data_IF_038740967352
#
_entry.id   IF_038740967352
#
_cell.length_a   1.000
_cell.length_b   1.000
_cell.length_c   1.000
_cell.angle_alpha   90.00
_cell.angle_beta   90.00
_cell.angle_gamma   90.00
#
_symmetry.space_group_name_H-M   'P 1'
#
loop_
_entity.id
_entity.type
_entity.pdbx_description
1 polymer ?
#
# COMPACT_ATOMS: atom_id res chain seq x y z
N UNK A 1 2.77 -16.69 -3.47
CA UNK A 1 3.43 -17.03 -2.07
C UNK A 1 2.60 -17.80 -0.73
N UNK A 2 1.81 -18.59 -1.37
CA UNK A 2 1.21 -19.70 -0.72
C UNK A 2 1.86 -20.82 -0.19
N UNK A 3 3.44 -20.93 -0.63
CA UNK A 3 3.95 -22.01 -0.70
C UNK A 3 4.99 -22.29 0.46
N UNK A 4 5.00 -20.88 1.22
CA UNK A 4 5.85 -20.61 1.96
C UNK A 4 4.89 -20.41 3.49
N UNK A 5 5.41 -21.27 4.37
CA UNK A 5 5.04 -21.05 5.87
C UNK A 5 4.30 -19.55 6.18
N UNK A 6 3.81 -19.19 6.66
CA UNK A 6 2.70 -17.79 7.18
C UNK A 6 4.34 -17.06 7.71
N UNK A 7 4.89 -17.47 8.93
CA UNK A 7 6.19 -17.48 9.22
C UNK A 7 6.80 -16.94 9.04
N UNK A 8 7.53 -17.17 7.59
CA UNK A 8 8.57 -16.84 6.73
C UNK A 8 8.24 -15.79 5.56
N UNK A 9 6.83 -15.48 5.50
CA UNK A 9 6.49 -14.86 4.33
C UNK A 9 7.09 -13.64 4.72
N UNK A 10 7.19 -12.54 5.48
CA UNK A 10 7.85 -11.74 6.01
C UNK A 10 9.10 -11.02 5.52
N UNK A 11 9.89 -12.46 5.95
CA UNK A 11 11.29 -12.17 5.60
C UNK A 11 11.67 -12.35 4.12
N UNK A 12 10.90 -13.87 3.30
CA UNK A 12 10.67 -13.47 1.91
C UNK A 12 10.35 -12.09 0.84
N UNK A 13 9.03 -11.30 1.70
CA UNK A 13 8.90 -10.18 1.59
C UNK A 13 10.01 -9.12 1.00
N UNK A 14 10.75 -9.00 2.50
CA UNK A 14 12.26 -8.32 2.74
C UNK A 14 12.94 -8.18 1.67
N UNK A 15 13.88 -9.61 1.60
CA UNK A 15 14.36 -9.90 0.29
C UNK A 15 14.24 -9.52 -1.01
N UNK A 16 12.80 -10.16 -1.06
CA UNK A 16 12.28 -9.87 -2.36
C UNK A 16 12.32 -7.90 -2.62
N UNK A 17 12.24 -6.86 -1.94
CA UNK A 17 12.02 -5.68 -1.80
C UNK A 17 13.26 -5.70 -1.96
N UNK A 18 14.40 -5.67 -1.14
CA UNK A 18 15.64 -5.59 -0.88
C UNK A 18 16.42 -6.01 -2.56
N UNK A 19 16.11 -7.33 -3.21
CA UNK A 19 16.87 -7.55 -4.23
C UNK A 19 16.48 -6.54 -5.54
N UNK A 20 15.17 -6.24 -5.32
CA UNK A 20 14.51 -5.55 -6.47
C UNK A 20 14.96 -4.16 -6.74
N UNK A 21 15.36 -3.66 -5.25
CA UNK A 21 16.23 -2.20 -4.44
C UNK A 21 17.62 -2.02 -4.87
N UNK A 22 18.51 -3.43 -4.74
CA UNK A 22 19.87 -3.37 -5.28
C UNK A 22 19.97 -3.42 -6.91
N UNK A 23 19.19 -3.84 -7.48
CA UNK A 23 18.99 -4.15 -8.75
C UNK A 23 18.71 -2.48 -9.56
N UNK A 24 17.92 -2.29 -8.63
CA UNK A 24 17.20 -0.62 -9.40
C UNK A 24 18.22 0.62 -8.64
N UNK A 25 18.94 0.23 -7.98
CA UNK A 25 20.25 1.11 -7.84
C UNK A 25 21.97 1.08 -8.57
N UNK A 26 21.69 -0.42 -8.90
CA UNK A 26 22.88 -0.07 -10.03
C UNK A 26 22.64 0.06 -11.24
N UNK A 27 21.14 -0.46 -11.88
CA UNK A 27 20.80 -0.29 -13.09
C UNK A 27 20.01 0.98 -13.19
N UNK A 28 20.24 2.24 -13.38
CA UNK A 28 18.71 3.09 -13.28
C UNK A 28 18.35 3.15 -14.23
N UNK A 29 17.31 2.27 -14.72
CA UNK A 29 16.47 2.43 -16.05
C UNK A 29 14.66 2.33 -14.78
N UNK A 30 13.51 3.04 -15.43
CA UNK A 30 12.48 2.89 -15.36
C UNK A 30 11.69 1.66 -14.92
N UNK A 31 11.33 1.54 -13.66
CA UNK A 31 10.75 0.59 -12.83
C UNK A 31 9.38 0.70 -11.89
N UNK A 32 8.46 -0.46 -11.49
CA UNK A 32 7.54 -0.23 -10.59
C UNK A 32 7.84 -1.74 -9.36
N UNK A 33 8.01 -0.90 -8.18
CA UNK A 33 8.35 -1.69 -7.04
C UNK A 33 6.80 -1.50 -7.06
N UNK A 34 5.79 -2.60 -6.93
CA UNK A 34 4.83 -2.83 -6.06
C UNK A 34 4.72 -3.70 -4.56
N UNK A 35 4.26 -3.14 -3.87
CA UNK A 35 3.95 -4.13 -2.92
C UNK A 35 2.85 -4.15 -2.17
N UNK A 36 2.49 -5.81 -2.54
CA UNK A 36 1.08 -5.71 -1.78
C UNK A 36 1.00 -6.32 -0.63
N UNK A 37 0.17 -5.69 0.26
CA UNK A 37 -0.11 -6.20 1.72
C UNK A 37 1.41 -5.64 2.84
N UNK A 38 1.86 -4.29 2.55
CA UNK A 38 3.12 -4.25 2.63
C UNK A 38 3.18 -4.01 4.36
N UNK A 39 2.62 -3.88 5.07
CA UNK A 39 1.70 -4.49 6.71
C UNK A 39 2.56 -5.52 7.20
N UNK A 40 2.24 -6.65 6.17
CA UNK A 40 3.63 -7.88 6.70
C UNK A 40 4.91 -7.12 6.16
N UNK A 41 5.38 -6.40 5.76
CA UNK A 41 6.73 -6.14 6.15
C UNK A 41 6.75 -5.22 7.27
N UNK A 42 6.48 -4.12 7.36
CA UNK A 42 6.33 -2.96 8.07
C UNK A 42 5.77 -3.27 9.59
N UNK A 43 5.37 -4.37 10.28
CA UNK A 43 5.08 -4.93 11.30
C UNK A 43 6.59 -5.23 12.03
N UNK A 44 7.27 -5.47 11.24
CA UNK A 44 8.97 -5.46 11.75
C UNK A 44 9.88 -3.92 11.55
N UNK A 45 10.32 -3.79 12.40
CA UNK A 45 11.28 -2.18 12.73
C UNK A 45 12.00 -2.28 11.61
N UNK A 46 13.07 -3.39 11.10
CA UNK A 46 13.28 -2.72 9.71
C UNK A 46 13.32 -3.16 8.90
N UNK A 47 11.98 -3.70 8.47
CA UNK A 47 11.44 -3.75 7.64
C UNK A 47 10.43 -2.08 7.12
N UNK A 48 10.41 -1.61 8.35
CA UNK A 48 9.75 -0.23 8.40
C UNK A 48 10.73 0.90 7.98
N UNK A 49 11.62 1.00 8.79
CA UNK A 49 13.07 1.64 8.48
C UNK A 49 13.03 1.69 7.20
N UNK A 50 13.36 0.43 6.33
CA UNK A 50 13.70 0.12 5.12
C UNK A 50 12.74 0.77 3.86
N UNK A 51 11.79 0.27 4.28
CA UNK A 51 10.10 0.72 3.58
C UNK A 51 10.33 2.41 3.21
N UNK A 52 10.71 3.13 4.53
CA UNK A 52 10.46 4.45 4.74
C UNK A 52 11.98 5.23 3.86
N UNK A 53 13.01 4.17 3.96
CA UNK A 53 14.16 4.23 3.15
C UNK A 53 14.44 4.25 1.76
N UNK A 54 13.18 3.45 1.24
CA UNK A 54 12.96 3.61 0.03
C UNK A 54 12.18 4.41 -0.62
N UNK A 55 11.13 4.82 0.21
CA UNK A 55 10.19 5.57 -0.81
C UNK A 55 10.89 7.38 -0.60
N UNK A 56 11.83 7.55 0.41
CA UNK A 56 12.84 8.81 0.30
C UNK A 56 13.83 8.88 -0.75
N UNK A 57 14.06 7.28 -1.36
CA UNK A 57 15.12 7.33 -2.70
C UNK A 57 14.98 7.26 -3.86
N UNK A 58 13.64 5.82 -4.01
CA UNK A 58 13.26 5.64 -5.26
C UNK A 58 13.03 6.30 -6.05
N UNK A 59 12.75 7.67 -6.19
CA UNK A 59 12.67 8.80 -7.20
C UNK A 59 14.51 8.97 -8.13
N UNK A 60 15.25 8.80 -6.95
CA UNK A 60 17.24 8.96 -7.40
C UNK A 60 17.42 7.39 -8.19
N UNK A 61 16.64 6.38 -8.27
CA UNK A 61 17.01 5.58 -8.69
C UNK A 61 16.11 4.74 -10.06
N UNK A 62 15.14 5.97 -10.78
CA UNK A 62 13.96 5.60 -11.43
C UNK A 62 13.04 4.67 -11.08
N UNK A 63 12.98 4.40 -9.79
CA UNK A 63 12.28 3.39 -9.07
C UNK A 63 10.91 4.09 -8.59
N UNK A 64 9.48 3.92 -9.32
CA UNK A 64 8.57 4.04 -8.46
C UNK A 64 8.05 2.96 -7.30
N UNK A 65 7.57 3.61 -6.46
CA UNK A 65 7.04 3.03 -5.33
C UNK A 65 5.50 2.86 -4.91
N UNK A 66 5.00 1.84 -5.11
CA UNK A 66 3.24 1.56 -5.37
C UNK A 66 3.34 0.62 -3.77
N UNK A 67 2.79 0.71 -2.85
CA UNK A 67 2.41 -0.29 -1.87
C UNK A 67 1.14 -0.05 -1.20
N UNK A 68 0.18 -1.12 -1.06
CA UNK A 68 -1.02 -1.66 -0.93
C UNK A 68 -1.31 -2.41 0.09
N UNK A 69 -2.65 -2.07 1.12
CA UNK A 69 -3.17 -2.44 2.54
C UNK A 69 -3.85 -2.26 2.54
N UNK A 70 -4.38 -3.29 3.35
CA UNK A 70 -6.12 -3.94 3.54
C UNK A 70 -6.33 -3.09 5.55
N UNK A 71 -4.99 -2.81 6.13
CA UNK A 71 -5.31 -2.62 7.61
C UNK A 71 -4.23 -1.34 7.78
N UNK A 72 -4.73 -0.25 7.26
CA UNK A 72 -4.64 1.42 7.73
C UNK A 72 -4.46 1.58 8.78
N UNK A 73 -5.74 0.93 9.77
CA UNK A 73 -5.21 1.73 10.99
C UNK A 73 -3.84 0.95 11.80
N UNK A 74 -3.71 -0.33 11.52
CA UNK A 74 -2.43 -0.53 11.61
C UNK A 74 -1.12 0.18 11.70
N UNK A 75 -1.09 0.62 10.19
CA UNK A 75 -0.16 1.46 9.24
C UNK A 75 -0.75 2.99 10.15
N UNK A 76 -0.92 3.49 10.88
CA UNK A 76 -1.33 4.58 11.16
C UNK A 76 -1.17 4.35 12.93
N UNK A 77 -1.70 3.33 13.25
CA UNK A 77 -1.83 3.87 14.85
C UNK A 77 -0.78 4.30 15.38
N UNK A 78 -1.20 5.15 16.72
CA UNK A 78 0.14 5.30 17.74
C UNK A 78 0.23 4.87 19.14
N UNK A 79 -0.47 3.62 18.62
CA UNK A 79 -0.53 2.69 20.13
C UNK A 79 0.96 2.98 20.75
N UNK A 80 1.02 3.90 21.90
CA UNK A 80 1.89 4.48 22.27
C UNK A 80 3.01 3.86 22.94
N UNK A 81 3.30 2.74 22.43
CA UNK A 81 4.66 1.54 23.22
C UNK A 81 5.29 0.73 22.04
N UNK A 82 6.11 1.71 22.12
CA UNK A 82 7.27 1.50 21.65
C UNK A 82 7.62 0.98 19.63
N UNK A 83 6.41 0.98 19.52
CA UNK A 83 6.26 0.39 17.79
C UNK A 83 7.05 0.75 16.66
N UNK A 84 7.77 1.03 16.05
CA UNK A 84 8.30 1.77 15.01
C UNK A 84 7.47 1.93 13.81
N UNK A 85 6.42 1.02 13.95
CA UNK A 85 5.52 1.00 12.55
C UNK A 85 4.36 2.24 12.58
N UNK A 86 4.24 2.90 13.57
CA UNK A 86 3.08 4.22 13.53
C UNK A 86 3.77 5.60 12.67
N UNK A 87 4.89 5.67 13.15
CA UNK A 87 5.74 7.13 12.65
C UNK A 87 6.08 6.57 11.27
N UNK A 88 6.20 4.87 10.75
CA UNK A 88 6.82 5.01 9.65
C UNK A 88 6.14 4.57 8.84
N UNK A 89 4.97 4.44 9.04
CA UNK A 89 3.59 4.30 8.50
C UNK A 89 2.99 5.63 7.76
N UNK A 90 3.38 6.92 8.68
CA UNK A 90 3.01 8.13 8.60
C UNK A 90 4.14 8.79 7.55
N UNK A 91 5.29 8.62 7.46
CA UNK A 91 6.33 9.12 6.88
C UNK A 91 6.18 8.38 5.72
N UNK A 92 5.78 6.77 5.40
CA UNK A 92 5.36 6.70 4.00
C UNK A 92 4.12 7.53 3.30
N UNK A 93 2.89 7.15 3.71
CA UNK A 93 2.06 8.22 3.64
C UNK A 93 2.46 9.42 3.05
N UNK A 94 3.18 10.41 3.58
CA UNK A 94 3.55 11.49 3.22
C UNK A 94 4.78 11.40 1.90
N UNK A 95 5.49 10.40 2.13
CA UNK A 95 6.30 10.33 0.46
C UNK A 95 5.74 10.06 -0.52
N UNK A 96 4.61 9.38 -0.05
CA UNK A 96 3.46 8.96 -1.86
C UNK A 96 3.07 10.20 -2.20
N UNK A 97 3.23 10.27 -3.60
CA UNK A 97 2.60 11.57 -4.49
C UNK A 97 1.32 11.70 -5.12
N UNK A 98 0.71 10.13 -4.97
CA UNK A 98 -0.68 9.90 -4.86
C UNK A 98 -0.85 8.63 -3.66
N UNK A 99 -2.27 8.79 -3.62
CA UNK A 99 -2.74 8.01 -2.59
C UNK A 99 -4.71 7.39 -3.06
N UNK A 100 -4.71 6.61 -3.20
CA UNK A 100 -5.83 6.03 -3.86
C UNK A 100 -6.76 5.34 -2.52
N UNK A 101 -8.20 5.82 -2.29
CA UNK A 101 -8.34 5.21 -1.17
C UNK A 101 -9.45 4.96 -1.88
N UNK A 102 -9.88 3.64 -1.94
CA UNK A 102 -11.25 2.58 -2.04
C UNK A 102 -12.07 2.81 -1.18
N UNK A 103 -13.02 1.71 -0.97
CA UNK A 103 -14.26 1.57 -0.47
C UNK A 103 -13.48 1.15 1.42
N UNK A 104 -13.90 2.17 2.37
CA UNK A 104 -13.41 1.71 3.25
C UNK A 104 -14.44 0.85 4.62
N UNK A 105 -14.31 0.02 5.54
CA UNK A 105 -15.39 0.07 6.48
C UNK A 105 -15.43 0.84 7.46
N UNK A 106 -16.45 0.93 8.59
CA UNK A 106 -16.97 1.46 9.82
C UNK A 106 -15.59 0.94 10.52
N UNK A 107 -15.07 0.57 10.86
CA UNK A 107 -13.62 0.67 11.60
C UNK A 107 -12.49 1.56 11.05
N UNK A 108 -12.22 1.42 10.10
CA UNK A 108 -10.99 2.40 9.25
C UNK A 108 -11.19 3.69 9.17
N UNK A 109 -12.52 4.12 8.66
CA UNK A 109 -12.98 5.25 7.72
C UNK A 109 -12.83 6.25 8.51
N UNK A 110 -12.68 6.25 9.89
CA UNK A 110 -12.44 7.06 10.69
C UNK A 110 -10.98 7.89 10.79
N UNK A 111 -10.43 6.59 10.85
CA UNK A 111 -8.62 6.61 11.23
C UNK A 111 -8.27 7.41 9.76
N UNK A 112 -8.68 6.80 8.42
CA UNK A 112 -8.44 7.23 6.93
C UNK A 112 -8.73 8.89 7.16
N UNK A 113 -10.63 8.98 7.64
CA UNK A 113 -10.60 10.41 7.52
C UNK A 113 -9.55 11.69 8.37
N UNK A 114 -9.23 11.09 9.22
CA UNK A 114 -7.83 12.01 10.24
C UNK A 114 -6.96 11.89 9.19
N UNK A 115 -6.14 10.76 8.96
CA UNK A 115 -4.64 10.90 8.28
C UNK A 115 -4.95 11.33 6.76
N UNK A 116 -5.71 11.76 6.23
CA UNK A 116 -5.85 12.14 5.13
C UNK A 116 -7.42 13.68 5.15
N UNK A 117 -7.29 14.02 6.44
CA UNK A 117 -8.00 15.05 6.40
C UNK A 117 -9.62 15.16 5.36
N UNK A 118 -10.09 14.02 5.20
CA UNK A 118 -11.56 14.24 4.81
C UNK A 118 -12.47 14.57 5.41
N UNK A 119 -12.91 15.56 4.75
CA UNK A 119 -14.64 15.63 5.08
C UNK A 119 -15.49 14.51 5.67
N UNK A 120 -16.16 14.83 6.29
CA UNK A 120 -17.24 13.76 7.04
C UNK A 120 -18.37 13.54 6.00
N UNK A 121 -18.35 14.16 4.72
CA UNK A 121 -19.32 13.47 3.63
C UNK A 121 -18.51 12.66 3.11
N UNK A 122 -16.96 13.05 2.07
CA UNK A 122 -16.07 12.12 1.75
C UNK A 122 -16.55 10.75 2.49
N UNK A 123 -15.88 10.40 3.95
CA UNK A 123 -15.73 9.62 4.57
C UNK A 123 -17.08 8.49 4.58
N UNK A 124 -18.42 9.21 5.06
CA UNK A 124 -19.98 8.58 4.64
C UNK A 124 -19.66 7.93 3.30
N UNK A 125 -19.01 8.84 1.93
CA UNK A 125 -19.08 8.27 0.42
C UNK A 125 -18.31 7.05 0.63
N UNK A 126 -16.97 6.78 1.34
CA UNK A 126 -15.73 5.74 1.30
C UNK A 126 -16.64 4.63 2.24
N UNK A 127 -17.40 4.97 2.44
CA UNK A 127 -18.49 3.78 3.47
C UNK A 127 -19.09 2.67 2.23
N UNK A 128 -19.80 3.47 1.64
CA UNK A 128 -21.02 2.82 0.86
C UNK A 128 -20.34 2.83 -0.80
N UNK A 129 -19.42 3.21 -1.43
CA UNK A 129 -18.86 3.24 -2.86
C UNK A 129 -18.96 1.97 -3.14
N UNK A 130 -19.42 2.30 -4.53
CA UNK A 130 -19.46 0.73 -5.43
C UNK A 130 -17.69 0.19 -5.65
N UNK A 131 -17.86 -0.92 -5.54
CA UNK A 131 -16.77 -1.36 -5.89
C UNK A 131 -15.72 -0.84 -7.24
N UNK A 132 -14.59 -0.81 -6.86
CA UNK A 132 -13.79 0.03 -8.09
C UNK A 132 -14.13 1.78 -8.01
N UNK A 133 -15.45 2.06 -7.37
CA UNK A 133 -15.11 3.45 -6.89
C UNK A 133 -13.95 4.01 -5.47
N UNK A 134 -13.43 5.40 -5.61
CA UNK A 134 -12.28 5.72 -4.79
C UNK A 134 -12.54 6.93 -5.06
N UNK A 135 -11.33 7.45 -3.99
CA UNK A 135 -10.78 8.89 -3.93
C UNK A 135 -9.57 8.63 -3.86
N UNK A 136 -8.93 9.42 -5.59
CA UNK A 136 -7.43 9.57 -5.69
C UNK A 136 -7.05 11.15 -4.89
N UNK A 137 -6.31 11.05 -4.29
CA UNK A 137 -5.52 12.25 -3.47
C UNK A 137 -3.99 12.43 -4.63
N UNK A 138 -4.23 13.55 -4.95
CA UNK A 138 -3.12 14.34 -5.62
C UNK A 138 -2.91 15.42 -5.66
N UNK A 139 -1.82 16.00 -5.09
CA UNK A 139 -0.85 17.96 -5.09
C UNK A 139 -1.98 18.31 -4.53
N UNK A 140 -2.48 17.71 -3.19
CA UNK A 140 -3.67 18.07 -2.24
C UNK A 140 -5.09 18.59 -2.91
N UNK A 141 -5.85 17.97 -4.09
CA UNK A 141 -6.82 17.88 -4.49
C UNK A 141 -7.11 16.40 -4.12
N UNK A 142 -8.30 16.34 -4.40
CA UNK A 142 -9.51 15.05 -4.31
C UNK A 142 -10.06 14.53 -5.21
N UNK A 143 -9.91 13.75 -5.99
CA UNK A 143 -10.63 13.18 -7.25
C UNK A 143 -11.40 12.16 -6.99
N UNK A 144 -12.90 12.21 -7.04
CA UNK A 144 -13.57 10.78 -6.90
C UNK A 144 -12.66 10.15 -8.48
N UNK A 145 -12.63 8.65 -8.45
CA UNK A 145 -12.54 7.92 -9.41
C UNK A 145 -12.97 6.71 -9.58
N UNK A 146 -13.39 6.18 -10.90
CA UNK A 146 -13.94 4.85 -10.92
C UNK A 146 -13.06 4.30 -11.72
N UNK A 147 -12.23 3.27 -10.92
CA UNK A 147 -11.35 2.28 -12.02
C UNK A 147 -12.02 0.83 -12.55
N UNK A 148 -12.07 0.92 -13.71
CA UNK A 148 -12.84 -0.18 -14.83
C UNK A 148 -11.62 -1.11 -15.07
N UNK A 149 -11.81 -2.49 -15.32
CA UNK A 149 -11.10 -3.22 -15.81
C UNK A 149 -11.28 -4.00 -17.49
N UNK A 150 -10.40 -3.81 -18.14
CA UNK A 150 -10.79 -3.86 -19.57
C UNK A 150 -11.33 -5.64 -20.07
N UNK A 151 -11.93 -5.76 -20.74
CA UNK A 151 -12.15 -7.24 -20.52
C UNK A 151 -10.77 -8.18 -20.53
N UNK A 152 -9.89 -7.95 -21.17
CA UNK A 152 -8.65 -8.79 -21.41
C UNK A 152 -7.98 -8.47 -20.23
N UNK A 153 -8.07 -7.17 -19.04
CA UNK A 153 -7.24 -7.34 -18.31
C UNK A 153 -8.29 -8.41 -16.81
N UNK A 154 -9.61 -8.32 -17.11
CA UNK A 154 -10.52 -8.99 -16.69
C UNK A 154 -10.24 -10.52 -16.47
N UNK A 155 -10.10 -11.21 -17.89
CA UNK A 155 -9.60 -12.41 -18.08
C UNK A 155 -8.17 -12.77 -16.74
N UNK A 156 -7.50 -11.87 -17.09
CA UNK A 156 -5.75 -12.36 -16.56
C UNK A 156 -6.63 -12.09 -14.94
N UNK A 157 -6.80 -10.85 -14.55
CA UNK A 157 -7.60 -11.24 -13.01
C UNK A 157 -8.41 -12.03 -12.36
N UNK A 158 -9.62 -12.46 -13.02
CA UNK A 158 -10.64 -13.07 -12.48
C UNK A 158 -10.01 -14.97 -12.77
N UNK A 159 -8.27 -14.86 -12.69
CA UNK A 159 -7.71 -16.27 -12.80
C UNK A 159 -8.88 -17.04 -10.72
N UNK A 160 -9.38 -18.03 -11.39
CA UNK A 160 -9.96 -19.10 -10.49
C UNK A 160 -9.17 -20.39 -10.19
N UNK A 161 -8.58 -20.59 -8.92
CA UNK A 161 -8.01 -21.67 -9.17
C UNK A 161 -8.82 -23.30 -9.26
N UNK A 162 -8.56 -24.08 -10.25
CA UNK A 162 -9.28 -25.30 -11.16
C UNK A 162 -9.84 -25.89 -9.47
N UNK A 163 -10.52 -27.08 -9.51
CA UNK A 163 -10.92 -27.73 -8.43
C UNK A 163 -10.09 -28.57 -8.00
N UNK A 164 -9.80 -28.51 -6.98
CA UNK A 164 -8.83 -29.55 -6.34
C UNK A 164 -9.05 -30.57 -6.29
N UNK A 165 -8.67 -31.70 -7.20
CA UNK A 165 -8.20 -33.13 -7.02
C UNK A 165 -7.64 -33.53 -5.76
#
# INVERSE_FOLDING_TARGET
MHLLEPELRPAAAMVCTETVWAAAAQDPRPRLLVVDEVWSIMQHPEGAAFMVSMAKRARKHRLGLQFITQDVQDLLSEDSSRTITGHSGRALLQNAAFKLLLQQDAAAVSTVGEAFDLPEELQRWLLSCPRGDGLLLARGQRFPVRIEATPEETEVIEWRPGPRH
#
